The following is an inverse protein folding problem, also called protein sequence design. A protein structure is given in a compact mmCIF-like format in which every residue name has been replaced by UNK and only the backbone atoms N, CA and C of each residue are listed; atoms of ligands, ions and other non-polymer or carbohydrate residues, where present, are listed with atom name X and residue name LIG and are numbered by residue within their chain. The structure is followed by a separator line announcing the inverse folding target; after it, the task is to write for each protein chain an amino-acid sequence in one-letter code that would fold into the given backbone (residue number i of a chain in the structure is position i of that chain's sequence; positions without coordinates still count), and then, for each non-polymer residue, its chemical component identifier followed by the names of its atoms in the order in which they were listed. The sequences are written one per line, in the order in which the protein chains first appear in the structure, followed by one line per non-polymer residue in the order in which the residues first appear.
data_IF_819888245196
#
_entry.id   IF_819888245196
#
_cell.length_a   1.000
_cell.length_b   1.000
_cell.length_c   1.000
_cell.angle_alpha   90.00
_cell.angle_beta   90.00
_cell.angle_gamma   90.00
#
_symmetry.space_group_name_H-M   'P 1'
#
loop_
_entity.id
_entity.type
_entity.pdbx_description
1 polymer ?
#
# COMPACT_ATOMS: atom_id res chain seq x y z
N UNK A 1 10.57 -6.17 -22.15
CA UNK A 1 10.53 -5.35 -20.65
C UNK A 1 9.18 -4.45 -20.49
N UNK A 2 8.75 -4.78 -19.25
CA UNK A 2 7.19 -3.55 -19.54
C UNK A 2 7.30 -2.63 -19.36
N UNK A 3 6.42 -1.88 -19.04
CA UNK A 3 6.48 0.02 -19.17
C UNK A 3 6.72 0.27 -17.32
N UNK A 4 6.78 -0.78 -16.60
CA UNK A 4 6.49 -0.82 -15.51
C UNK A 4 8.08 -1.05 -14.86
N UNK A 5 8.91 -1.95 -15.57
CA UNK A 5 10.21 -2.38 -15.65
C UNK A 5 11.05 -1.11 -15.67
N UNK A 6 10.78 -0.34 -16.72
CA UNK A 6 11.48 0.91 -17.11
C UNK A 6 11.37 1.88 -16.23
N UNK A 7 9.93 2.33 -16.14
CA UNK A 7 9.82 3.43 -14.77
C UNK A 7 10.60 3.09 -13.65
N UNK A 8 10.53 1.92 -13.04
CA UNK A 8 11.03 1.36 -12.06
C UNK A 8 12.58 1.75 -11.97
N UNK A 9 13.50 1.25 -12.78
CA UNK A 9 14.68 1.03 -13.19
C UNK A 9 14.95 2.23 -13.43
N UNK A 10 14.33 3.64 -14.02
CA UNK A 10 14.97 5.10 -14.31
C UNK A 10 15.16 5.81 -13.06
N UNK A 11 13.38 5.62 -12.68
CA UNK A 11 13.04 6.57 -11.63
C UNK A 11 13.19 6.40 -9.85
N UNK A 12 13.13 5.01 -9.71
CA UNK A 12 13.11 4.23 -8.55
C UNK A 12 14.84 4.69 -7.61
N UNK A 13 15.64 4.68 -7.88
CA UNK A 13 16.90 5.57 -7.39
C UNK A 13 17.30 7.01 -8.15
N UNK A 14 16.75 7.99 -7.46
CA UNK A 14 17.36 9.20 -7.55
C UNK A 14 18.32 9.59 -7.92
N UNK A 15 18.93 9.88 -9.23
CA UNK A 15 20.85 10.90 -9.37
C UNK A 15 19.83 12.56 -9.43
N UNK A 16 20.83 13.02 -9.49
CA UNK A 16 20.70 14.96 -9.41
C UNK A 16 20.07 15.00 -10.93
N UNK A 17 20.82 14.29 -12.24
CA UNK A 17 20.66 14.04 -13.33
C UNK A 17 19.55 13.80 -14.10
N UNK A 18 18.11 13.52 -13.05
CA UNK A 18 17.17 12.72 -13.85
C UNK A 18 16.37 13.76 -13.69
N UNK A 19 16.13 14.92 -13.07
CA UNK A 19 14.77 15.85 -13.00
C UNK A 19 14.76 16.22 -14.46
N UNK A 20 15.39 16.79 -15.13
CA UNK A 20 15.29 17.17 -16.61
C UNK A 20 14.39 15.75 -17.63
N UNK A 21 14.94 14.54 -17.48
CA UNK A 21 14.52 13.91 -18.07
C UNK A 21 12.96 13.23 -17.52
N UNK A 22 13.04 13.28 -16.15
CA UNK A 22 11.51 13.01 -15.43
C UNK A 22 10.62 13.65 -15.88
N UNK A 23 10.67 15.46 -16.06
CA UNK A 23 9.69 16.15 -16.78
C UNK A 23 9.92 16.34 -18.22
N UNK A 24 10.65 15.64 -18.93
CA UNK A 24 10.65 15.14 -20.39
C UNK A 24 9.87 14.08 -20.56
N UNK A 25 9.52 12.67 -19.68
CA UNK A 25 8.82 12.04 -19.36
C UNK A 25 7.72 12.06 -18.89
N UNK A 26 7.14 13.00 -18.28
CA UNK A 26 6.06 13.26 -18.02
C UNK A 26 5.59 14.07 -18.97
N UNK A 27 5.73 14.58 -19.49
CA UNK A 27 5.28 15.68 -20.56
C UNK A 27 4.60 14.52 -21.75
N UNK A 28 5.57 13.50 -22.27
CA UNK A 28 5.24 12.71 -23.05
C UNK A 28 4.25 11.69 -22.79
N UNK A 29 3.88 10.90 -21.59
CA UNK A 29 3.36 10.17 -20.65
C UNK A 29 1.72 11.12 -20.61
N UNK A 30 1.98 12.42 -20.40
CA UNK A 30 0.40 13.13 -20.77
C UNK A 30 -0.06 13.37 -22.01
N UNK A 31 0.93 12.98 -22.82
CA UNK A 31 -0.04 12.87 -24.42
C UNK A 31 -0.17 11.58 -24.66
N UNK A 32 0.05 10.35 -23.74
CA UNK A 32 -0.62 9.26 -24.50
C UNK A 32 -1.61 9.31 -24.05
N UNK A 33 -2.64 8.15 -24.04
CA UNK A 33 -4.27 8.00 -23.87
C UNK A 33 -4.50 8.22 -22.07
N UNK A 34 -5.67 8.23 -22.03
CA UNK A 34 -5.80 8.64 -20.15
C UNK A 34 -6.27 7.44 -19.75
N UNK A 35 -6.18 5.94 -20.45
CA UNK A 35 -6.48 5.09 -19.73
C UNK A 35 -5.04 4.21 -19.81
N UNK A 36 -3.73 4.73 -20.48
CA UNK A 36 -2.30 4.45 -20.34
C UNK A 36 -1.97 4.57 -19.31
N UNK A 37 -0.98 3.54 -18.71
CA UNK A 37 0.14 3.35 -17.50
C UNK A 37 0.71 4.72 -17.48
N UNK A 38 1.31 4.92 -18.75
CA UNK A 38 2.24 6.02 -18.80
C UNK A 38 1.52 7.20 -18.19
N UNK A 39 -0.10 7.42 -19.32
CA UNK A 39 -1.01 8.62 -18.64
C UNK A 39 -1.47 8.58 -17.14
N UNK A 40 -1.65 7.53 -16.73
CA UNK A 40 -2.60 7.40 -15.35
C UNK A 40 -0.66 7.67 -14.29
N UNK A 41 0.10 7.50 -14.58
CA UNK A 41 1.77 7.84 -13.96
C UNK A 41 1.88 8.87 -13.49
N UNK A 42 1.86 9.50 -14.78
CA UNK A 42 2.02 10.92 -15.04
C UNK A 42 1.25 11.90 -14.12
N UNK A 43 0.44 11.99 -14.27
CA UNK A 43 -1.18 12.26 -13.63
C UNK A 43 -0.79 12.12 -11.99
N UNK A 44 -1.02 10.98 -11.86
CA UNK A 44 -0.24 11.07 -10.36
C UNK A 44 0.73 11.25 -9.62
N UNK A 45 1.76 11.55 -10.21
CA UNK A 45 2.94 11.90 -10.37
C UNK A 45 3.46 13.75 -10.13
N UNK A 46 2.19 14.02 -10.85
CA UNK A 46 1.78 15.51 -11.33
C UNK A 46 0.60 16.09 -9.80
N UNK A 47 -0.17 15.34 -9.40
CA UNK A 47 -0.78 15.49 -8.00
C UNK A 47 -0.06 15.46 -6.89
N UNK A 48 1.06 15.03 -7.05
CA UNK A 48 1.36 14.05 -5.89
C UNK A 48 2.81 14.96 -5.11
N UNK A 49 3.41 16.24 -6.93
CA UNK A 49 4.43 16.59 -6.36
C UNK A 49 4.01 18.37 -5.92
N UNK A 50 2.71 18.43 -6.64
CA UNK A 50 1.59 19.74 -6.79
C UNK A 50 0.77 19.92 -5.52
N UNK A 51 1.49 18.66 -4.86
CA UNK A 51 -0.02 18.25 -3.32
C UNK A 51 -1.35 19.08 -3.78
N UNK A 52 -1.62 18.65 -4.46
CA UNK A 52 -3.42 18.74 -4.95
C UNK A 52 -4.06 17.79 -4.47
N UNK A 53 -5.51 17.93 -4.03
CA UNK A 53 -6.02 17.12 -3.50
C UNK A 53 -6.68 15.81 -4.40
N UNK A 54 -6.35 14.31 -4.06
CA UNK A 54 -6.80 13.16 -4.61
C UNK A 54 -8.11 13.26 -4.34
N UNK A 55 -8.47 13.29 -5.46
CA UNK A 55 -9.98 12.67 -5.70
C UNK A 55 -10.18 11.18 -5.60
N UNK A 56 -11.91 11.09 -5.21
CA UNK A 56 -11.76 9.44 -4.81
C UNK A 56 -11.96 8.56 -6.75
N UNK A 57 -12.08 9.46 -7.63
CA UNK A 57 -12.24 8.74 -9.01
C UNK A 57 -10.89 8.43 -9.56
N UNK A 58 -10.32 9.62 -9.22
CA UNK A 58 -8.75 9.15 -9.86
C UNK A 58 -8.18 8.42 -8.32
N UNK A 59 -7.59 8.45 -7.55
CA UNK A 59 -7.56 7.35 -6.69
C UNK A 59 -7.58 5.67 -7.16
N UNK A 60 -9.27 5.66 -7.68
CA UNK A 60 -9.60 4.59 -8.22
C UNK A 60 -8.46 4.07 -9.12
N UNK A 61 -8.65 4.89 -10.14
CA UNK A 61 -8.18 4.58 -11.64
C UNK A 61 -6.55 4.79 -11.14
N UNK A 62 -5.89 4.98 -10.22
CA UNK A 62 -4.28 4.91 -9.80
C UNK A 62 -4.43 3.27 -9.49
N UNK A 63 -5.53 3.07 -8.46
CA UNK A 63 -5.13 1.90 -7.53
C UNK A 63 -5.49 0.77 -9.06
N UNK A 64 -6.37 0.87 -9.74
CA UNK A 64 -6.23 -0.25 -10.64
C UNK A 64 -6.08 -0.38 -12.12
N UNK A 65 -4.88 0.65 -12.25
CA UNK A 65 -3.81 0.41 -13.09
C UNK A 65 -2.36 0.67 -13.09
N UNK A 66 -2.49 1.03 -12.00
CA UNK A 66 -0.66 0.94 -10.98
C UNK A 66 -0.50 0.06 -10.49
N UNK A 67 0.74 -0.46 -9.96
CA UNK A 67 1.18 -1.81 -9.21
C UNK A 67 1.00 -0.87 -7.71
N UNK A 68 0.75 -1.47 -6.86
CA UNK A 68 0.23 -1.66 -5.94
C UNK A 68 1.30 -1.08 -4.93
N UNK A 69 2.81 -1.26 -5.25
CA UNK A 69 3.84 -0.53 -4.40
C UNK A 69 3.89 1.15 -4.60
N UNK A 70 3.50 0.96 -6.02
CA UNK A 70 3.63 2.63 -6.10
C UNK A 70 2.73 3.66 -5.29
N UNK A 71 1.30 3.28 -5.49
CA UNK A 71 0.33 4.22 -4.88
C UNK A 71 0.14 3.55 -2.97
N UNK A 72 0.97 2.59 -2.48
CA UNK A 72 0.64 2.36 -1.13
C UNK A 72 0.93 3.12 0.11
N UNK A 73 1.89 4.27 -0.50
CA UNK A 73 2.03 5.31 0.78
C UNK A 73 1.32 6.40 0.70
N UNK A 74 0.04 6.24 -0.10
CA UNK A 74 -1.12 6.60 0.33
C UNK A 74 -1.79 6.15 0.62
N UNK A 75 -2.07 4.88 1.00
CA UNK A 75 -2.90 3.66 0.95
C UNK A 75 -4.09 4.22 2.04
N UNK A 76 -3.52 3.92 3.66
CA UNK A 76 -4.48 4.44 4.58
C UNK A 76 -5.31 5.48 4.12
N UNK A 77 -4.79 6.63 3.52
CA UNK A 77 -5.69 8.25 3.27
C UNK A 77 -6.96 7.75 2.10
N UNK A 78 -6.33 6.87 1.06
CA UNK A 78 -7.23 6.52 0.34
C UNK A 78 -7.84 5.72 0.52
N UNK A 79 -7.91 4.88 1.70
CA UNK A 79 -8.38 4.11 1.95
C UNK A 79 -9.85 4.43 2.72
N UNK A 80 -9.25 5.10 3.08
CA UNK A 80 -10.50 6.28 4.57
C UNK A 80 -11.80 6.64 3.40
N UNK A 81 -10.48 7.43 1.98
CA UNK A 81 -11.47 8.45 1.44
C UNK A 81 -12.67 7.99 0.82
N UNK A 82 -12.50 6.59 0.11
CA UNK A 82 -13.15 5.74 -0.36
C UNK A 82 -14.27 4.93 0.56
N UNK A 83 -14.17 4.87 1.72
CA UNK A 83 -14.88 3.87 2.91
C UNK A 83 -15.70 5.52 3.09
N UNK A 84 -15.56 6.29 2.83
CA UNK A 84 -16.55 8.00 3.29
C UNK A 84 -17.88 7.73 2.75
N UNK A 85 -17.84 7.07 1.21
CA UNK A 85 -19.10 7.65 0.42
C UNK A 85 -19.60 5.74 -0.47
N UNK A 86 -21.02 5.96 -0.30
CA UNK A 86 -21.49 4.74 -0.71
C UNK A 86 -21.06 4.11 -2.13
N UNK A 87 -20.71 4.58 -3.07
CA UNK A 87 -19.73 4.72 -4.50
C UNK A 87 -18.29 4.18 -3.95
N UNK A 88 -17.87 4.59 -2.94
CA UNK A 88 -16.65 3.70 -2.97
C UNK A 88 -16.57 2.83 -1.97
N UNK A 89 -17.66 2.80 -1.28
CA UNK A 89 -17.50 1.55 -0.34
C UNK A 89 -18.02 0.08 -1.54
N UNK A 90 -19.17 0.49 -2.29
CA UNK A 90 -19.32 -0.52 -3.60
C UNK A 90 -18.50 -1.07 -4.30
N UNK A 91 -17.61 -0.01 -4.74
CA UNK A 91 -16.00 -0.56 -5.65
C UNK A 91 -14.89 -1.07 -4.79
N UNK A 92 -14.93 -0.55 -3.26
CA UNK A 92 -13.94 -1.32 -2.02
C UNK A 92 -14.50 -2.99 -2.42
N UNK A 93 -15.67 -3.42 -2.45
CA UNK A 93 -16.02 -4.68 -2.17
C UNK A 93 -15.70 -5.44 -3.63
N UNK A 94 -15.87 -4.83 -3.93
CA UNK A 94 -14.91 -5.35 -6.15
C UNK A 94 -13.80 -5.54 -6.06
N UNK A 95 -13.26 -3.95 -5.40
CA UNK A 95 -11.49 -4.35 -5.54
C UNK A 95 -10.51 -5.20 -4.98
N UNK A 96 -10.20 -6.50 -5.51
CA UNK A 96 -9.24 -7.28 -5.00
C UNK A 96 -8.14 -6.82 -4.26
N UNK A 97 -7.86 -6.14 -3.60
CA UNK A 97 -6.23 -5.38 -2.90
C UNK A 97 -5.81 -6.50 -1.49
N UNK A 98 -4.31 -6.11 -1.30
CA UNK A 98 -4.26 -6.62 0.03
C UNK A 98 -4.31 -5.97 0.94
N UNK A 99 -5.02 -5.24 1.27
CA UNK A 99 -5.15 -3.95 2.27
C UNK A 99 -3.93 -4.08 3.44
N UNK A 100 -4.06 -5.13 4.20
CA UNK A 100 -3.10 -5.20 5.52
C UNK A 100 -1.60 -4.93 4.97
N UNK A 101 -1.07 -5.45 3.75
CA UNK A 101 0.22 -5.24 2.75
C UNK A 101 0.64 -4.00 2.55
N UNK A 102 -0.60 -3.21 2.13
CA UNK A 102 -0.39 -2.02 1.60
C UNK A 102 -0.27 -0.69 3.10
N UNK A 103 -0.95 -1.28 2.99
CA UNK A 103 -1.19 -0.03 5.10
C UNK A 103 -0.14 -0.36 6.28
N UNK A 104 -0.08 -1.33 6.47
CA UNK A 104 1.36 -1.67 7.40
C UNK A 104 2.60 -1.50 6.78
N UNK A 105 2.78 -0.64 5.78
CA UNK A 105 4.45 -0.81 5.24
C UNK A 105 5.51 -0.37 6.62
N UNK A 106 6.76 -0.64 6.38
CA UNK A 106 7.27 -0.03 6.99
C UNK A 106 7.35 1.77 7.51
N UNK A 107 7.09 2.36 8.44
CA UNK A 107 7.63 3.48 8.61
C UNK A 107 8.92 3.97 8.36
N UNK A 108 8.87 5.02 7.29
CA UNK A 108 10.36 5.67 7.14
C UNK A 108 10.87 4.75 5.68
N UNK A 109 9.94 3.76 5.25
CA UNK A 109 10.33 2.78 3.94
C UNK A 109 9.89 3.88 2.79
N UNK A 110 10.88 3.82 1.80
CA UNK A 110 10.68 4.88 0.55
C UNK A 110 9.62 4.46 0.03
N UNK A 111 8.70 5.17 -0.81
CA UNK A 111 7.86 5.05 -1.54
C UNK A 111 8.12 3.95 -2.92
N UNK A 112 8.00 2.91 -3.70
CA UNK A 112 8.27 2.93 -5.37
C UNK A 112 7.88 3.50 -6.15
N UNK A 113 6.74 4.29 -6.08
CA UNK A 113 6.19 5.07 -7.09
C UNK A 113 7.56 6.02 -7.88
N UNK A 114 7.42 5.96 -9.25
CA UNK A 114 8.60 6.09 -10.25
C UNK A 114 9.00 8.12 -9.70
N UNK A 115 10.09 8.36 -9.15
CA UNK A 115 10.07 10.20 -9.77
C UNK A 115 9.02 10.48 -8.21
N UNK A 116 8.95 10.12 -7.39
CA UNK A 116 8.19 10.66 -5.98
C UNK A 116 8.84 10.12 -5.06
N UNK A 117 9.47 11.40 -4.04
CA UNK A 117 9.90 11.32 -2.85
C UNK A 117 9.31 11.39 -2.03
N UNK A 118 8.30 9.89 -1.23
CA UNK A 118 7.77 9.86 -0.54
C UNK A 118 8.52 8.70 0.01
N UNK A 119 7.86 8.96 2.03
CA UNK A 119 8.32 7.92 2.37
C UNK A 119 6.67 7.24 3.33
N UNK A 120 6.65 5.82 3.57
CA UNK A 120 5.82 5.66 4.01
C UNK A 120 5.37 6.03 5.55
N UNK A 121 4.50 6.46 6.17
CA UNK A 121 4.08 7.07 7.65
C UNK A 121 3.81 5.46 8.54
N UNK A 122 3.72 5.85 9.85
CA UNK A 122 2.94 5.13 10.97
C UNK A 122 1.41 5.07 10.13
N UNK A 123 1.23 3.54 10.49
CA UNK A 123 -0.65 3.42 10.24
C UNK A 123 -1.32 4.27 11.02
N UNK A 124 -2.10 4.93 10.53
CA UNK A 124 -2.91 5.47 11.49
C UNK A 124 -4.56 5.37 11.32
N UNK A 125 -4.48 4.20 11.23
CA UNK A 125 -6.15 3.82 11.34
C UNK A 125 -5.99 3.41 12.12
N UNK A 126 -7.27 3.49 12.84
CA UNK A 126 -8.28 3.13 14.21
C UNK A 126 -9.74 2.25 13.92
N UNK A 127 -9.98 0.91 14.66
CA UNK A 127 -11.02 0.35 14.39
C UNK A 127 -12.26 1.17 14.30
N UNK A 128 -12.92 2.32 14.68
CA UNK A 128 -13.25 3.55 14.22
C UNK A 128 -13.44 4.07 13.19
N UNK A 129 -12.45 4.21 12.85
CA UNK A 129 -12.42 4.63 11.30
C UNK A 129 -12.45 3.36 9.54
N UNK A 130 -12.86 2.33 10.35
CA UNK A 130 -12.63 1.41 9.40
C UNK A 130 -13.95 0.59 9.98
N UNK A 131 -14.99 1.04 10.82
CA UNK A 131 -16.32 0.77 11.12
C UNK A 131 -17.23 0.27 9.66
N UNK A 132 -17.08 0.95 9.22
CA UNK A 132 -17.50 1.14 7.59
C UNK A 132 -16.84 -0.20 6.52
N UNK A 133 -16.15 -0.71 6.88
CA UNK A 133 -15.95 -2.07 6.77
C UNK A 133 -16.97 -3.11 6.60
N UNK A 134 -17.69 -2.64 7.67
CA UNK A 134 -18.66 -4.18 8.37
C UNK A 134 -20.20 -4.10 7.76
N UNK A 135 -20.38 -2.95 6.45
CA UNK A 135 -21.65 -2.98 5.89
C UNK A 135 -21.38 -2.91 4.40
N UNK A 136 -19.90 -3.34 3.76
CA UNK A 136 -19.33 -3.43 2.55
C UNK A 136 -20.36 -4.63 2.14
N UNK A 137 -20.79 -4.82 1.08
CA UNK A 137 -21.36 -6.08 0.47
C UNK A 137 -20.26 -7.23 0.47
N UNK A 138 -20.68 -8.15 -0.28
CA UNK A 138 -20.00 -8.89 -0.34
C UNK A 138 -19.18 -8.85 -1.37
N UNK A 139 -17.45 -9.59 -1.51
CA UNK A 139 -17.23 -9.22 -2.92
C UNK A 139 -15.88 -9.43 -2.72
N UNK A 140 -14.88 -9.89 -3.23
CA UNK A 140 -13.13 -10.15 -3.66
C UNK A 140 -12.69 -9.08 -2.73
N UNK A 141 -12.89 -8.14 -2.28
CA UNK A 141 -12.17 -6.89 -1.96
C UNK A 141 -12.36 -7.24 -0.47
N UNK A 142 -13.66 -7.74 -0.26
CA UNK A 142 -14.42 -7.47 1.39
C UNK A 142 -13.10 -8.54 2.51
N UNK A 143 -12.85 -9.34 2.04
CA UNK A 143 -11.88 -10.22 3.31
C UNK A 143 -10.87 -9.75 3.77
N UNK A 144 -10.13 -8.99 3.01
CA UNK A 144 -9.02 -8.32 3.43
C UNK A 144 -8.99 -7.22 4.16
N UNK A 145 -10.14 -6.70 3.60
CA UNK A 145 -10.81 -4.97 4.63
C UNK A 145 -11.13 -5.88 5.76
N UNK A 146 -11.92 -6.86 6.36
CA UNK A 146 -12.35 -7.31 7.37
C UNK A 146 -10.98 -7.74 8.11
N UNK A 147 -9.95 -8.10 7.66
CA UNK A 147 -9.20 -8.76 7.70
C UNK A 147 -7.78 -7.84 9.01
N UNK A 148 -7.83 -6.65 8.36
CA UNK A 148 -7.56 -5.43 8.27
C UNK A 148 -8.25 -4.38 9.01
N UNK A 149 -9.38 -5.01 9.59
CA UNK A 149 -10.57 -3.87 10.71
C UNK A 149 -10.07 -5.14 12.07
N UNK A 150 -9.96 -5.83 11.75
CA UNK A 150 -9.61 -7.61 13.52
C UNK A 150 -8.70 -7.09 13.73
N UNK A 151 -7.17 -7.07 13.05
CA UNK A 151 -6.30 -6.49 13.61
C UNK A 151 -5.74 -5.24 14.09
N UNK A 152 -6.53 -4.29 13.57
CA UNK A 152 -6.79 -3.09 14.15
C UNK A 152 -7.31 -3.11 15.84
N UNK A 153 -8.73 -3.73 15.34
CA UNK A 153 -9.39 -3.70 16.61
C UNK A 153 -8.66 -4.65 17.89
N UNK A 154 -8.35 -5.91 17.24
CA UNK A 154 -7.11 -6.19 18.31
C UNK A 154 -6.15 -5.83 19.03
N UNK A 155 -5.26 -4.74 18.50
CA UNK A 155 -4.39 -3.96 18.53
C UNK A 155 -4.86 -2.76 19.73
N UNK A 156 -5.87 -2.50 19.36
CA UNK A 156 -6.83 -1.10 20.51
C UNK A 156 -7.23 -1.57 21.19
N UNK A 157 -8.06 -3.15 21.61
CA UNK A 157 -8.34 -3.49 22.47
C UNK A 157 -7.54 -4.59 23.61
N UNK A 158 -6.21 -4.54 23.24
CA UNK A 158 -4.81 -5.04 23.62
C UNK A 158 -5.49 -6.51 23.99
N UNK A 159 -6.22 -7.26 22.56
CA UNK A 159 -6.28 -8.63 22.47
C UNK A 159 -5.21 -9.50 22.32
N UNK A 160 -5.48 -11.15 22.04
CA UNK A 160 -4.10 -11.58 21.51
C UNK A 160 -4.38 -11.45 19.94
N UNK A 161 -3.21 -11.40 19.16
CA UNK A 161 -2.76 -11.48 18.00
C UNK A 161 -3.65 -12.16 17.23
N UNK A 162 -4.50 -11.82 16.48
CA UNK A 162 -5.36 -12.82 15.61
C UNK A 162 -5.02 -13.85 14.37
N UNK A 163 -5.80 -15.01 14.38
CA UNK A 163 -5.22 -15.27 13.44
C UNK A 163 -6.74 -15.18 11.96
N UNK A 164 -5.29 -14.40 10.84
CA UNK A 164 -6.33 -13.90 10.09
C UNK A 164 -6.82 -14.74 8.34
N UNK A 165 -8.02 -14.70 7.93
CA UNK A 165 -7.83 -15.75 7.20
C UNK A 165 -7.54 -15.26 5.80
N UNK A 166 -7.01 -14.36 5.47
CA UNK A 166 -6.19 -13.85 4.23
C UNK A 166 -4.50 -14.17 4.43
N UNK A 167 -3.92 -14.04 5.78
CA UNK A 167 -2.73 -14.47 6.09
C UNK A 167 -2.74 -14.99 7.59
N UNK A 168 -2.37 -16.02 7.94
CA UNK A 168 -2.29 -16.79 9.57
C UNK A 168 -1.74 -15.49 10.61
N UNK A 169 -0.58 -15.15 10.21
CA UNK A 169 0.01 -14.05 10.14
C UNK A 169 0.04 -11.94 10.64
N UNK A 170 -0.53 -12.47 9.54
CA UNK A 170 -1.68 -10.92 9.09
C UNK A 170 -1.20 -9.53 10.73
N UNK A 171 -2.06 -10.07 11.71
CA UNK A 171 -2.25 -9.43 13.03
C UNK A 171 -0.82 -9.05 13.61
N UNK A 172 0.04 -9.39 12.98
CA UNK A 172 1.67 -8.99 13.74
C UNK A 172 1.75 -7.76 12.98
N UNK A 173 1.22 -7.39 11.57
CA UNK A 173 1.52 -6.09 10.77
C UNK A 173 1.86 -4.95 11.70
N UNK A 174 0.93 -5.01 12.38
CA UNK A 174 0.34 -3.66 13.09
C UNK A 174 0.71 -3.44 14.46
N UNK A 175 1.39 -4.52 15.29
CA UNK A 175 2.22 -4.76 16.12
C UNK A 175 3.70 -4.34 16.04
N UNK A 176 3.94 -3.79 17.64
CA UNK A 176 5.65 -3.13 17.79
C UNK A 176 6.56 -4.15 16.99
N UNK A 177 7.42 -4.43 16.36
CA UNK A 177 8.76 -5.59 15.63
C UNK A 177 9.11 -6.48 17.08
N UNK A 178 9.74 -5.81 17.84
CA UNK A 178 10.19 -6.45 19.19
C UNK A 178 8.86 -7.16 19.79
N UNK A 179 7.51 -7.42 19.56
CA UNK A 179 6.76 -8.52 20.01
C UNK A 179 6.80 -9.54 18.98
N UNK A 180 7.19 -9.42 17.79
CA UNK A 180 7.30 -10.55 16.65
C UNK A 180 7.28 -11.83 17.03
N UNK A 181 7.03 -12.95 16.53
CA UNK A 181 7.86 -14.20 16.56
C UNK A 181 8.91 -14.93 15.87
N UNK A 182 9.81 -15.57 15.79
CA UNK A 182 10.54 -15.75 14.73
C UNK A 182 9.59 -16.22 13.61
N UNK A 183 9.50 -15.49 12.63
CA UNK A 183 9.52 -16.10 11.58
C UNK A 183 10.43 -16.84 10.71
N UNK A 184 10.18 -17.95 9.73
CA UNK A 184 11.23 -18.70 8.75
C UNK A 184 10.33 -18.66 7.57
N UNK A 185 11.06 -19.16 6.63
CA UNK A 185 10.90 -18.41 5.15
C UNK A 185 9.34 -19.11 4.99
N UNK A 186 8.79 -20.14 5.46
CA UNK A 186 7.64 -20.40 5.69
C UNK A 186 6.19 -19.16 5.43
N UNK A 187 6.54 -18.02 6.03
CA UNK A 187 5.72 -17.44 6.18
C UNK A 187 5.56 -16.40 4.68
N UNK A 188 6.47 -16.78 3.86
CA UNK A 188 6.28 -16.24 2.47
C UNK A 188 5.43 -17.00 1.64
N UNK A 189 4.89 -18.24 2.09
CA UNK A 189 3.89 -19.31 1.22
C UNK A 189 2.89 -19.08 1.86
N UNK A 190 2.44 -19.09 3.09
CA UNK A 190 1.19 -19.27 3.79
C UNK A 190 0.13 -18.10 3.42
N UNK A 191 -0.86 -18.02 2.57
CA UNK A 191 -1.58 -16.82 2.50
C UNK A 191 -1.36 -15.93 1.72
N UNK A 192 -1.29 -15.03 1.81
CA UNK A 192 -1.43 -13.71 0.91
C UNK A 192 0.54 -13.52 0.60
N UNK A 193 1.06 -13.35 -0.06
CA UNK A 193 2.30 -13.11 -0.46
C UNK A 193 2.68 -12.28 -0.21
N UNK A 194 1.59 -10.91 -0.50
CA UNK A 194 2.14 -9.62 -0.44
C UNK A 194 2.17 -9.30 1.49
N UNK A 195 1.37 -9.93 2.33
CA UNK A 195 1.34 -9.94 3.63
C UNK A 195 3.09 -10.97 4.41
N UNK A 196 3.46 -11.69 3.80
CA UNK A 196 4.19 -12.53 3.69
C UNK A 196 5.67 -11.81 3.55
N UNK A 197 5.83 -10.50 2.29
CA UNK A 197 6.96 -10.47 2.13
C UNK A 197 6.85 -9.15 3.14
N UNK A 198 5.95 -9.00 3.53
CA UNK A 198 5.94 -7.37 4.54
C UNK A 198 6.42 -8.08 6.07
N UNK A 199 5.99 -9.38 6.46
CA UNK A 199 6.57 -9.92 7.71
C UNK A 199 7.94 -10.36 7.83
N UNK A 200 8.31 -10.76 6.32
CA UNK A 200 10.05 -11.59 6.43
C UNK A 200 10.64 -10.11 6.18
N UNK A 201 10.36 -9.12 5.42
CA UNK A 201 11.38 -8.15 5.13
C UNK A 201 11.69 -7.18 6.46
N UNK A 202 10.59 -6.69 7.19
CA UNK A 202 10.48 -5.88 8.41
C UNK A 202 11.40 -7.20 9.45
N UNK A 203 10.94 -8.18 9.48
CA UNK A 203 11.60 -9.13 10.77
C UNK A 203 12.95 -9.49 10.49
N UNK A 204 13.58 -9.66 9.20
CA UNK A 204 14.68 -9.83 8.92
C UNK A 204 15.53 -8.65 9.22
N UNK A 205 15.09 -7.67 8.96
CA UNK A 205 15.88 -6.18 8.69
C UNK A 205 16.44 -5.53 10.08
N UNK A 206 15.30 -5.86 10.97
CA UNK A 206 15.56 -4.96 12.93
C UNK A 206 16.28 -6.71 13.38
N UNK A 207 16.47 -7.64 12.96
CA UNK A 207 17.22 -8.82 13.23
C UNK A 207 18.62 -8.59 12.88
N UNK A 208 19.10 -8.38 11.53
CA UNK A 208 19.90 -7.74 10.86
C UNK A 208 20.87 -6.13 11.46
N UNK A 209 19.86 -5.31 12.17
CA UNK A 209 20.31 -4.39 12.78
C UNK A 209 20.91 -4.93 14.74
N UNK A 210 20.09 -5.88 14.99
CA UNK A 210 20.48 -6.33 16.34
C UNK A 210 21.63 -7.28 16.28
N UNK A 211 22.09 -7.84 15.21
CA UNK A 211 23.01 -8.41 15.12
C UNK A 211 24.81 -7.97 14.82
N UNK A 212 24.20 -6.39 14.51
CA UNK A 212 25.49 -5.54 13.77
C UNK A 212 25.63 -4.67 15.39
N UNK A 213 25.02 -4.94 16.15
CA UNK A 213 25.45 -3.92 17.52
C UNK A 213 26.01 -5.04 18.40
#
# INVERSE_FOLDING_TARGET
MCEIDVLETIFTSQRPSHDALLEEWKTHALLQPSGSLLHTWATGLSIAQQHEPWLPETQRNMMERLPASWWSVFSSSWLLNQLSSHTGRSWLADFSCCWPAQVARTPGERSRYPGLLAKHQECALTSDSLLAVRILNDGPGTSPLIALYEMIYALEQSLPVPHLSVHPQAGWLVRPVDQWPRFGSEVLSNGDPAIGEVLFTRSFHVRLLDAIR
#
